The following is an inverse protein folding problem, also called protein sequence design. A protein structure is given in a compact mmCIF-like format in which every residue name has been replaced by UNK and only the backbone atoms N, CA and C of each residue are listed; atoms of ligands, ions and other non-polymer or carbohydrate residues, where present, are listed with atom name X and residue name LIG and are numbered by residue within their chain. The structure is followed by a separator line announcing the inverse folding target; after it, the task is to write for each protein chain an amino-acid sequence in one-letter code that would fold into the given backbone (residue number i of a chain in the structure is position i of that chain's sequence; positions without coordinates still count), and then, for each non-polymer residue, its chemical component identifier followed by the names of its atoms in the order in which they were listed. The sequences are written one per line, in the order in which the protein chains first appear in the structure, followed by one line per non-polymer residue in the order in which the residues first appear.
data_IF_143031557630
#
_entry.id   IF_143031557630
#
_cell.length_a   1.000
_cell.length_b   1.000
_cell.length_c   1.000
_cell.angle_alpha   90.00
_cell.angle_beta   90.00
_cell.angle_gamma   90.00
#
_symmetry.space_group_name_H-M   'P 1'
#
loop_
_entity.id
_entity.type
_entity.pdbx_description
1 polymer ?
#
# COMPACT_ATOMS: atom_id res chain seq x y z
N UNK A 1 2.20 20.18 -5.86
CA UNK A 1 3.09 20.39 -4.64
C UNK A 1 2.14 19.78 -3.36
N UNK A 2 3.37 18.79 -2.83
CA UNK A 2 2.91 18.09 -1.14
C UNK A 2 2.13 19.03 -0.51
N UNK A 3 2.15 20.43 -0.16
CA UNK A 3 1.45 21.42 0.38
C UNK A 3 -0.12 21.29 0.17
N UNK A 4 0.01 21.05 -1.00
CA UNK A 4 -1.38 21.39 -2.25
C UNK A 4 -2.21 19.89 -1.27
N UNK A 5 -1.80 19.07 -0.46
CA UNK A 5 -2.95 17.88 0.08
C UNK A 5 -3.13 18.10 0.94
N UNK A 6 -3.31 19.15 1.68
CA UNK A 6 -3.53 19.99 3.05
C UNK A 6 -4.94 20.22 2.12
N UNK A 7 -5.17 20.67 1.22
CA UNK A 7 -6.23 20.89 0.64
C UNK A 7 -7.66 19.85 -0.51
N UNK A 8 -7.31 19.21 0.37
CA UNK A 8 -7.47 17.30 -0.80
C UNK A 8 -8.26 16.70 0.57
N UNK A 9 -9.15 16.05 -0.12
CA UNK A 9 -9.90 15.01 1.34
C UNK A 9 -8.68 13.61 0.91
N UNK A 10 -7.83 13.57 2.33
CA UNK A 10 -7.27 12.34 2.34
C UNK A 10 -7.62 11.17 3.21
N UNK A 11 -7.88 9.94 2.72
CA UNK A 11 -8.29 8.41 2.76
C UNK A 11 -7.13 7.84 3.81
N UNK A 12 -7.53 7.54 4.57
CA UNK A 12 -6.24 7.07 6.24
C UNK A 12 -6.77 5.92 6.42
N UNK A 13 -5.90 5.37 7.24
CA UNK A 13 -6.32 3.67 8.49
C UNK A 13 -6.52 4.31 9.79
N UNK A 14 -7.36 3.34 10.30
CA UNK A 14 -8.08 3.53 11.56
C UNK A 14 -6.64 2.71 12.18
N UNK A 15 -6.32 1.79 11.70
CA UNK A 15 -5.10 1.11 12.45
C UNK A 15 -4.92 -0.07 11.20
N UNK A 16 -3.36 0.20 11.38
CA UNK A 16 -2.29 0.88 12.38
C UNK A 16 -2.23 2.45 11.91
N UNK A 17 -2.18 2.86 12.80
CA UNK A 17 -2.00 4.90 12.26
C UNK A 17 -0.52 4.89 11.80
N UNK A 18 0.36 3.92 11.93
CA UNK A 18 1.50 4.42 11.09
C UNK A 18 1.54 4.19 9.57
N UNK A 19 0.29 3.56 8.72
CA UNK A 19 -0.06 3.83 7.49
C UNK A 19 -0.50 5.10 7.00
N UNK A 20 -0.81 6.23 7.56
CA UNK A 20 -1.10 7.18 7.54
C UNK A 20 0.14 8.54 7.53
N UNK A 21 1.19 7.88 7.59
CA UNK A 21 2.60 8.15 7.41
C UNK A 21 3.13 7.81 5.78
N UNK A 22 2.85 8.44 4.48
CA UNK A 22 3.25 8.40 3.23
C UNK A 22 4.74 8.31 2.94
N UNK A 23 4.52 7.39 2.29
CA UNK A 23 6.38 7.09 1.54
C UNK A 23 6.36 8.44 0.50
N UNK A 24 6.22 9.54 0.70
CA UNK A 24 6.13 10.88 -0.06
C UNK A 24 7.02 11.75 0.51
N UNK A 25 7.98 12.24 0.13
CA UNK A 25 9.18 12.91 0.59
C UNK A 25 8.77 14.49 0.88
N UNK A 26 8.28 15.34 2.15
CA UNK A 26 8.35 16.51 2.27
C UNK A 26 9.36 17.68 2.07
N UNK A 27 9.11 18.98 2.66
CA UNK A 27 9.93 19.71 1.64
C UNK A 27 11.94 19.67 2.56
N UNK A 28 11.69 18.79 4.06
CA UNK A 28 12.71 18.50 4.85
C UNK A 28 13.05 17.07 4.15
N UNK A 29 12.99 16.45 3.74
CA UNK A 29 13.11 15.23 3.27
C UNK A 29 12.58 13.95 3.96
N UNK A 30 11.87 13.84 4.83
CA UNK A 30 11.14 13.53 5.45
C UNK A 30 10.33 12.33 5.12
N UNK A 31 9.11 11.35 5.78
CA UNK A 31 8.35 10.84 4.92
C UNK A 31 6.50 11.67 5.29
N UNK A 32 5.88 12.13 4.48
CA UNK A 32 4.79 12.96 4.12
C UNK A 32 3.59 12.27 5.94
N UNK A 33 3.36 13.21 6.50
CA UNK A 33 2.23 12.91 7.61
C UNK A 33 1.15 13.29 7.17
N UNK A 34 0.02 12.50 6.87
CA UNK A 34 -1.17 12.69 5.95
C UNK A 34 -2.36 12.96 7.41
N UNK A 35 -3.22 13.95 7.52
CA UNK A 35 -4.40 14.24 8.96
C UNK A 35 -5.62 13.26 7.61
N UNK A 36 -6.72 11.93 8.40
CA UNK A 36 -6.96 11.92 7.19
C UNK A 36 -8.24 11.94 7.78
N UNK A 37 -9.27 12.20 7.08
CA UNK A 37 -11.08 13.24 7.05
C UNK A 37 -11.64 11.46 7.69
N UNK A 38 -11.29 10.78 6.10
CA UNK A 38 -12.07 9.29 6.49
C UNK A 38 -11.02 8.26 6.66
N UNK A 39 -11.51 7.60 7.87
CA UNK A 39 -10.51 6.28 7.84
C UNK A 39 -11.43 4.77 8.11
N UNK A 40 -10.34 4.08 7.79
CA UNK A 40 -11.02 2.64 7.93
C UNK A 40 -9.74 1.79 8.09
N UNK A 41 -10.60 0.42 9.02
CA UNK A 41 -9.17 -0.76 8.87
C UNK A 41 -8.74 -1.52 7.85
N UNK A 42 -9.60 -1.33 6.29
CA UNK A 42 -8.97 -2.31 5.53
C UNK A 42 -8.88 -1.22 4.21
N UNK A 43 -7.51 -1.29 3.72
CA UNK A 43 -7.05 -0.76 2.37
C UNK A 43 -8.11 -1.29 1.19
N UNK A 44 -8.93 -1.74 0.91
CA UNK A 44 -9.95 -2.57 0.26
C UNK A 44 -11.05 -1.41 0.42
N UNK A 45 -11.35 -1.08 1.94
CA UNK A 45 -12.47 -0.03 1.74
C UNK A 45 -12.22 1.76 1.23
N UNK A 46 -10.52 1.54 1.51
CA UNK A 46 -10.27 2.67 1.10
C UNK A 46 -10.21 2.91 -0.32
N UNK A 47 -9.36 1.70 -1.39
CA UNK A 47 -9.24 1.42 -2.71
C UNK A 47 -10.87 1.92 -3.44
N UNK A 48 -11.81 1.23 -2.92
CA UNK A 48 -13.42 1.29 -3.31
C UNK A 48 -13.82 2.48 -2.82
N UNK A 49 -13.40 3.99 -2.29
CA UNK A 49 -13.70 5.33 -1.67
C UNK A 49 -13.14 5.50 -2.65
N UNK A 50 -11.86 5.65 -2.79
CA UNK A 50 -10.95 6.08 -3.92
C UNK A 50 -11.39 6.05 -5.59
N UNK A 51 -12.03 5.00 -5.45
CA UNK A 51 -12.59 4.50 -6.95
C UNK A 51 -13.65 5.38 -7.18
N UNK A 52 -14.69 5.67 -6.08
CA UNK A 52 -15.79 6.49 -5.93
C UNK A 52 -15.66 7.71 -5.74
N UNK A 53 -14.52 8.47 -5.86
CA UNK A 53 -14.06 9.85 -5.80
C UNK A 53 -14.08 10.66 -4.58
N UNK A 54 -13.77 9.72 -3.35
CA UNK A 54 -14.51 9.97 -2.57
C UNK A 54 -12.91 10.73 -1.28
N UNK A 55 -11.52 10.71 -2.16
CA UNK A 55 -10.38 11.23 -1.68
C UNK A 55 -9.06 10.63 -2.23
N UNK A 56 -7.97 10.94 -2.07
CA UNK A 56 -6.33 10.93 -2.24
C UNK A 56 -6.27 9.42 -1.15
N UNK A 57 -5.83 8.06 -1.58
CA UNK A 57 -5.27 7.53 -0.73
C UNK A 57 -3.95 6.68 -1.29
N UNK A 58 -3.11 6.56 -0.16
CA UNK A 58 -1.62 6.01 -0.45
C UNK A 58 -2.05 4.20 -0.06
N UNK A 59 -1.97 3.96 -1.22
CA UNK A 59 -2.07 2.36 -0.47
C UNK A 59 -0.85 1.35 -1.80
N UNK A 60 -0.70 -0.10 -0.98
CA UNK A 60 0.02 -0.84 -1.78
C UNK A 60 0.09 -1.06 -3.01
N UNK A 61 1.24 -1.26 -4.13
CA UNK A 61 1.20 -0.83 -5.73
C UNK A 61 -0.08 -2.47 -6.14
N UNK A 62 0.11 -3.61 -5.07
CA UNK A 62 -0.24 -4.65 -5.51
C UNK A 62 -1.79 -4.46 -5.58
N UNK A 63 -2.42 -3.47 -4.76
CA UNK A 63 -3.72 -3.28 -4.84
C UNK A 63 -4.50 -2.26 -5.95
N UNK A 64 -3.62 -1.40 -6.30
CA UNK A 64 -3.59 -0.54 -7.12
C UNK A 64 -3.83 -0.82 -8.58
N UNK A 65 -2.46 -1.73 -8.91
CA UNK A 65 -2.02 -1.86 -10.36
C UNK A 65 -2.83 -1.96 -11.39
N UNK A 66 -3.59 -3.07 -11.01
CA UNK A 66 -4.77 -2.72 -12.27
C UNK A 66 -6.01 -1.44 -12.73
N UNK A 67 -5.88 -1.23 -11.54
CA UNK A 67 -6.71 0.17 -11.54
C UNK A 67 -6.27 1.68 -12.44
N UNK A 68 -4.71 1.58 -12.14
CA UNK A 68 -3.73 1.63 -12.64
C UNK A 68 -3.30 2.17 -14.00
N UNK A 69 -3.67 0.46 -14.59
CA UNK A 69 -3.42 0.24 -15.79
C UNK A 69 -4.43 0.47 -16.64
N UNK A 70 -5.76 0.19 -15.93
CA UNK A 70 -7.13 0.67 -16.59
C UNK A 70 -7.23 2.27 -16.97
N UNK A 71 -6.37 3.01 -16.11
CA UNK A 71 -6.69 4.78 -15.99
C UNK A 71 -8.14 5.06 -15.13
N UNK A 72 -8.00 4.47 -14.06
CA UNK A 72 -9.09 3.99 -13.38
C UNK A 72 -8.62 4.94 -12.11
N UNK A 73 -7.34 4.91 -11.96
CA UNK A 73 -6.27 5.92 -11.35
C UNK A 73 -5.21 6.55 -11.46
N UNK A 74 -4.94 7.52 -10.61
CA UNK A 74 -3.95 8.34 -11.61
C UNK A 74 -2.84 8.27 -10.11
N UNK A 75 -1.66 8.42 -10.48
CA UNK A 75 -0.66 8.48 -9.42
C UNK A 75 -0.37 9.62 -9.42
N UNK A 76 0.22 10.11 -7.99
CA UNK A 76 0.08 11.56 -7.64
C UNK A 76 1.57 11.89 -6.99
N UNK A 77 2.21 12.53 -7.28
CA UNK A 77 3.63 13.26 -6.56
C UNK A 77 4.96 11.92 -6.71
N UNK A 78 4.47 11.19 -7.68
CA UNK A 78 5.26 10.06 -8.16
C UNK A 78 7.44 10.50 -7.92
N UNK A 79 7.38 11.49 -8.47
CA UNK A 79 8.80 12.64 -8.23
C UNK A 79 9.05 12.60 -6.50
N UNK A 80 8.51 12.21 -5.92
CA UNK A 80 8.77 12.59 -4.31
C UNK A 80 8.36 11.34 -3.77
N UNK A 81 8.41 10.14 -4.40
CA UNK A 81 8.36 8.56 -3.99
C UNK A 81 9.51 8.56 -3.58
N UNK A 82 9.38 8.10 -2.11
CA UNK A 82 10.72 7.38 -1.40
C UNK A 82 10.65 5.82 -1.63
N UNK A 83 11.91 5.04 -1.69
CA UNK A 83 11.66 4.37 -1.81
C UNK A 83 11.76 3.14 -0.21
N UNK A 84 10.46 3.15 -0.30
CA UNK A 84 9.94 2.76 1.62
C UNK A 84 9.43 1.13 1.13
N UNK A 85 10.06 -0.10 1.39
CA UNK A 85 9.34 -1.37 1.38
C UNK A 85 8.62 -1.96 2.78
N UNK A 86 7.74 -2.72 2.39
CA UNK A 86 6.89 -3.65 3.18
C UNK A 86 7.11 -4.96 2.99
N UNK A 87 7.58 -5.67 3.27
CA UNK A 87 7.80 -6.94 2.85
C UNK A 87 6.30 -7.52 3.66
N UNK A 88 5.85 -8.45 3.06
CA UNK A 88 5.12 -9.85 3.09
C UNK A 88 5.93 -11.07 3.34
N UNK A 89 5.51 -11.29 4.57
CA UNK A 89 6.07 -12.71 5.88
C UNK A 89 5.09 -13.90 6.05
N UNK A 90 5.29 -15.20 5.28
CA UNK A 90 4.41 -16.10 5.70
C UNK A 90 5.10 -16.47 7.13
N UNK A 91 4.19 -16.71 8.44
CA UNK A 91 4.63 -17.28 9.07
C UNK A 91 3.91 -18.10 9.94
N UNK A 92 4.67 -19.05 10.59
CA UNK A 92 4.32 -20.25 10.47
C UNK A 92 5.08 -20.68 12.19
N UNK A 93 4.63 -21.78 13.02
CA UNK A 93 5.30 -22.14 13.95
C UNK A 93 6.72 -23.23 13.63
N UNK A 94 7.50 -22.96 14.27
CA UNK A 94 9.20 -23.78 14.08
C UNK A 94 9.29 -25.20 14.67
N UNK A 95 8.34 -25.01 16.04
CA UNK A 95 8.32 -26.31 17.07
C UNK A 95 7.96 -28.06 16.27
N UNK A 96 7.36 -27.81 15.20
CA UNK A 96 6.82 -29.07 14.70
C UNK A 96 7.52 -29.12 13.19
N UNK A 97 8.49 -30.46 12.72
CA UNK A 97 8.51 -30.12 11.62
C UNK A 97 8.09 -29.77 10.17
N UNK A 98 7.77 -28.86 9.73
CA UNK A 98 6.87 -28.38 8.92
C UNK A 98 6.45 -29.26 7.90
N UNK A 99 5.03 -29.33 8.21
CA UNK A 99 4.24 -30.46 7.24
C UNK A 99 4.43 -30.44 5.80
N UNK A 100 4.57 -31.30 4.92
CA UNK A 100 4.61 -31.48 3.41
C UNK A 100 3.68 -30.74 2.98
N UNK A 101 2.94 -30.44 3.31
CA UNK A 101 1.84 -29.65 2.75
C UNK A 101 1.84 -28.30 2.90
N UNK A 102 2.60 -27.81 4.41
CA UNK A 102 2.76 -26.07 4.26
C UNK A 102 3.79 -25.58 3.66
N UNK A 103 5.00 -26.73 3.60
CA UNK A 103 6.01 -26.33 2.69
C UNK A 103 5.94 -26.34 1.13
N UNK A 104 5.07 -26.73 0.63
CA UNK A 104 4.21 -27.30 -0.77
C UNK A 104 3.60 -26.18 -1.45
N UNK A 105 2.59 -25.57 -0.08
CA UNK A 105 2.03 -24.15 -0.20
C UNK A 105 2.99 -23.15 -0.11
N UNK A 106 4.31 -22.71 0.78
CA UNK A 106 4.38 -22.07 0.68
C UNK A 106 5.74 -22.00 -0.58
N UNK A 107 5.70 -23.14 -1.09
CA UNK A 107 6.94 -23.10 -2.25
C UNK A 107 6.16 -22.28 -3.65
N UNK A 108 4.74 -22.55 -3.67
CA UNK A 108 3.89 -22.21 -4.58
C UNK A 108 3.52 -20.65 -4.40
N UNK A 109 3.34 -20.36 -3.57
CA UNK A 109 3.22 -19.12 -3.37
C UNK A 109 4.50 -17.87 -3.42
N UNK A 110 5.26 -18.98 -3.26
CA UNK A 110 7.15 -17.88 -3.65
C UNK A 110 7.21 -17.79 -5.01
N UNK A 111 6.94 -18.92 -5.83
CA UNK A 111 6.69 -19.09 -6.94
C UNK A 111 6.00 -18.18 -8.15
N UNK A 112 4.64 -17.98 -7.62
CA UNK A 112 3.61 -17.05 -7.88
C UNK A 112 3.85 -15.66 -7.65
N UNK A 113 3.83 -15.45 -6.48
CA UNK A 113 4.13 -13.62 -6.19
C UNK A 113 5.38 -12.91 -6.63
N UNK A 114 6.31 -13.89 -7.30
CA UNK A 114 7.53 -13.77 -7.69
C UNK A 114 7.41 -13.31 -9.12
N UNK A 115 6.25 -13.72 -9.05
CA UNK A 115 5.98 -13.27 -10.98
C UNK A 115 5.28 -12.05 -10.84
N UNK A 116 5.15 -11.49 -9.70
CA UNK A 116 4.63 -9.61 -9.94
C UNK A 116 5.37 -8.98 -10.18
N UNK A 117 5.03 -8.07 -11.46
CA UNK A 117 6.13 -7.08 -12.02
C UNK A 117 6.83 -6.29 -10.73
N UNK A 118 8.13 -6.46 -10.42
CA UNK A 118 8.77 -5.63 -9.29
C UNK A 118 9.08 -4.40 -9.75
N UNK A 119 8.41 -4.02 -10.98
CA UNK A 119 9.30 -2.75 -11.95
C UNK A 119 8.09 -1.36 -11.62
N UNK A 120 8.61 -1.17 -11.26
CA UNK A 120 8.20 0.84 -11.27
C UNK A 120 9.43 1.58 -10.74
#
# INVERSE_FOLDING_TARGET
MVADLKDHLCLGFTEPVSLNTWPVSCCDGQLLEVNCEISSNSGETLKQLCLAGNGIACLSDYMVNQEIARGEFVELLAEKRLPVEMPFSAVYYSDRAVSTRIRAFIDFLSEHVKQLPQEL
#
